data_IF_238656826835
#
_entry.id   IF_238656826835
#
_cell.length_a   1.000
_cell.length_b   1.000
_cell.length_c   1.000
_cell.angle_alpha   90.00
_cell.angle_beta   90.00
_cell.angle_gamma   90.00
#
_symmetry.space_group_name_H-M   'P 1'
#
loop_
_entity.id
_entity.type
_entity.pdbx_description
1 polymer ?
#
# COMPACT_ATOMS: atom_id res chain seq x y z
N UNK A 1 -20.53 38.28 -4.91
CA UNK A 1 -20.57 38.06 -3.87
C UNK A 1 -20.41 37.27 -2.89
N UNK A 2 -19.74 37.68 -2.33
CA UNK A 2 -18.37 37.33 -1.33
C UNK A 2 -19.43 36.19 -0.29
N UNK A 3 -18.49 35.21 -0.32
CA UNK A 3 -18.95 34.33 0.54
C UNK A 3 -17.78 34.65 1.95
N UNK A 4 -17.89 34.84 3.31
CA UNK A 4 -17.45 35.00 4.42
C UNK A 4 -17.61 33.81 5.09
N UNK A 5 -16.46 33.19 5.50
CA UNK A 5 -16.39 31.67 6.76
C UNK A 5 -16.70 32.04 7.79
N UNK A 6 -17.94 31.76 8.40
CA UNK A 6 -17.84 31.69 9.88
C UNK A 6 -17.08 31.17 10.23
N UNK A 7 -16.33 31.73 11.11
CA UNK A 7 -15.50 31.38 12.33
C UNK A 7 -16.66 30.96 13.52
N UNK A 8 -17.04 29.72 13.92
CA UNK A 8 -17.14 29.32 15.15
C UNK A 8 -17.14 28.92 16.74
N UNK A 9 -17.13 29.85 17.20
CA UNK A 9 -16.34 29.85 18.55
C UNK A 9 -17.39 28.95 19.40
N UNK A 10 -16.61 27.83 20.12
CA UNK A 10 -17.32 27.07 20.86
C UNK A 10 -17.14 27.03 22.11
N UNK A 11 -18.66 27.41 22.68
CA UNK A 11 -18.72 28.09 24.20
C UNK A 11 -19.22 27.00 24.79
N UNK A 12 -18.40 26.15 26.01
CA UNK A 12 -18.79 24.84 26.30
C UNK A 12 -19.94 24.74 27.29
N UNK A 13 -21.26 24.78 27.20
CA UNK A 13 -21.80 24.81 28.28
C UNK A 13 -23.40 24.73 27.93
N UNK A 14 -23.49 23.09 28.05
CA UNK A 14 -24.98 22.42 28.14
C UNK A 14 -25.81 22.32 27.01
N UNK A 15 -25.61 20.63 26.63
CA UNK A 15 -27.03 20.20 25.80
C UNK A 15 -26.31 18.91 24.53
N UNK A 16 -26.24 17.94 25.32
CA UNK A 16 -25.82 16.51 24.52
C UNK A 16 -27.48 16.69 23.43
N UNK A 17 -28.12 17.22 23.08
CA UNK A 17 -29.70 16.52 22.43
C UNK A 17 -29.46 17.21 21.54
N UNK A 18 -28.81 18.67 20.79
CA UNK A 18 -29.18 18.99 19.16
C UNK A 18 -28.13 19.22 18.82
N UNK A 19 -26.87 18.07 18.63
CA UNK A 19 -25.95 17.88 17.83
C UNK A 19 -26.75 16.73 16.82
N UNK A 20 -27.07 15.43 17.44
CA UNK A 20 -27.45 14.61 17.16
C UNK A 20 -28.43 14.99 15.85
N UNK A 21 -29.31 16.21 15.66
CA UNK A 21 -30.10 16.53 14.70
C UNK A 21 -29.70 17.40 13.97
N UNK A 22 -28.63 18.15 13.39
CA UNK A 22 -27.84 18.90 12.35
C UNK A 22 -27.18 18.12 11.87
N UNK A 23 -26.70 17.00 12.96
CA UNK A 23 -25.63 16.16 12.05
C UNK A 23 -26.28 15.49 10.90
N UNK A 24 -27.63 14.86 10.72
CA UNK A 24 -28.59 13.81 10.46
C UNK A 24 -29.20 14.75 8.77
N UNK A 25 -29.24 16.24 9.31
CA UNK A 25 -29.84 17.06 8.13
C UNK A 25 -28.72 17.11 6.85
N UNK A 26 -27.22 17.21 6.89
CA UNK A 26 -26.46 17.65 6.29
C UNK A 26 -25.66 16.21 5.67
N UNK A 27 -25.95 15.23 6.01
CA UNK A 27 -25.82 13.46 5.73
C UNK A 27 -25.85 13.58 3.86
N UNK A 28 -26.95 14.45 3.61
CA UNK A 28 -27.64 14.54 1.97
C UNK A 28 -26.82 15.35 0.98
N UNK A 29 -25.76 16.22 1.30
CA UNK A 29 -24.92 17.20 0.60
C UNK A 29 -23.67 16.66 1.34
N UNK A 30 -23.14 15.97 2.48
CA UNK A 30 -21.93 15.28 2.61
C UNK A 30 -21.68 14.25 1.41
N UNK A 31 -23.08 13.53 0.43
CA UNK A 31 -22.40 12.64 -0.13
C UNK A 31 -21.81 13.33 -2.04
N UNK A 32 -22.25 14.75 -2.16
CA UNK A 32 -21.70 15.13 -3.40
C UNK A 32 -20.46 16.00 -3.27
N UNK A 33 -20.15 16.56 -1.83
CA UNK A 33 -18.71 16.59 -1.56
C UNK A 33 -17.15 16.07 -0.78
N UNK A 34 -17.85 15.27 -0.94
CA UNK A 34 -17.47 13.92 -0.31
C UNK A 34 -15.74 13.22 -1.00
N UNK A 35 -15.38 13.89 -2.88
CA UNK A 35 -14.22 13.38 -2.86
C UNK A 35 -13.19 13.94 -2.74
N UNK A 36 -13.14 15.47 -2.60
CA UNK A 36 -12.07 16.37 -2.22
C UNK A 36 -11.72 16.28 -0.75
N UNK A 37 -12.73 16.23 0.20
CA UNK A 37 -12.30 16.35 1.40
C UNK A 37 -11.99 15.35 2.29
N UNK A 38 -12.05 14.14 1.64
CA UNK A 38 -11.31 12.77 2.28
C UNK A 38 -9.94 12.68 2.14
N UNK A 39 -9.23 13.52 1.21
CA UNK A 39 -7.53 13.59 1.15
C UNK A 39 -7.19 14.26 2.36
N UNK A 40 -7.98 15.33 2.61
CA UNK A 40 -7.44 16.33 3.67
C UNK A 40 -7.22 16.48 5.43
N UNK A 41 -8.08 15.31 5.59
CA UNK A 41 -8.34 15.20 7.26
C UNK A 41 -8.50 14.24 8.22
N UNK A 42 -8.56 13.09 7.39
CA UNK A 42 -8.53 11.12 8.05
C UNK A 42 -6.66 11.09 7.74
N UNK A 43 -6.06 11.42 8.18
CA UNK A 43 -4.80 10.39 8.23
C UNK A 43 -4.67 8.77 8.66
N UNK A 44 -5.55 8.35 8.05
CA UNK A 44 -5.50 7.09 8.80
C UNK A 44 -4.56 6.34 9.86
N UNK A 45 -4.85 5.75 10.84
CA UNK A 45 -4.42 5.07 11.55
C UNK A 45 -3.39 4.78 11.62
N UNK A 46 -3.59 3.86 10.17
CA UNK A 46 -2.42 3.05 9.39
C UNK A 46 -1.16 4.15 9.36
N UNK A 47 -1.36 5.64 8.73
CA UNK A 47 -0.19 6.06 8.43
C UNK A 47 0.71 6.87 9.38
N UNK A 48 -0.12 6.80 10.89
CA UNK A 48 0.61 7.08 11.74
C UNK A 48 1.02 6.27 12.81
N UNK A 49 0.81 4.90 12.29
CA UNK A 49 1.47 3.14 12.72
C UNK A 49 2.40 3.36 12.31
N UNK A 50 2.42 3.74 10.96
CA UNK A 50 3.76 3.20 10.08
C UNK A 50 4.28 4.38 10.38
N UNK A 51 4.61 5.70 10.74
CA UNK A 51 5.95 6.49 11.33
C UNK A 51 5.95 6.18 12.20
N UNK A 52 5.32 5.75 13.11
CA UNK A 52 5.72 5.69 14.91
C UNK A 52 5.80 4.25 15.29
N UNK A 53 5.89 3.35 13.92
CA UNK A 53 6.07 2.00 14.21
C UNK A 53 7.51 1.88 14.76
N UNK A 54 7.87 1.35 15.61
CA UNK A 54 9.70 0.96 16.34
C UNK A 54 9.94 -0.23 15.55
N UNK A 55 9.43 -1.23 15.16
CA UNK A 55 9.44 -2.46 14.64
C UNK A 55 9.10 -2.58 12.97
N UNK A 56 9.99 -3.09 12.45
CA UNK A 56 10.68 -3.09 10.80
C UNK A 56 9.43 -4.22 10.94
N UNK A 57 9.30 -5.25 11.08
CA UNK A 57 8.06 -5.79 11.03
C UNK A 57 6.66 -5.78 10.59
N UNK A 58 6.54 -4.95 11.38
CA UNK A 58 5.24 -4.12 11.48
C UNK A 58 5.06 -3.05 10.57
N UNK A 59 5.91 -2.35 10.31
CA UNK A 59 5.92 -1.02 9.28
C UNK A 59 5.86 -2.07 8.22
N UNK A 60 6.70 -2.91 7.44
CA UNK A 60 6.72 -3.49 6.20
C UNK A 60 5.23 -3.75 6.58
N UNK A 61 4.60 -4.55 7.22
CA UNK A 61 3.20 -5.10 7.03
C UNK A 61 2.29 -4.16 6.72
N UNK A 62 2.21 -2.69 7.28
CA UNK A 62 1.57 -1.92 7.00
C UNK A 62 1.37 -1.36 5.33
N UNK A 63 2.85 -1.19 5.16
CA UNK A 63 3.36 -0.68 3.61
C UNK A 63 3.01 -1.47 2.49
N UNK A 64 3.04 -3.09 2.60
CA UNK A 64 2.10 -4.06 2.13
C UNK A 64 1.04 -3.52 2.09
N UNK A 65 0.18 -3.58 2.99
CA UNK A 65 -1.51 -3.28 2.83
C UNK A 65 -1.81 -2.43 2.23
N UNK A 66 -0.90 -1.12 2.14
CA UNK A 66 -1.38 0.02 2.04
C UNK A 66 -1.51 0.83 0.68
N UNK A 67 -0.38 0.41 0.44
CA UNK A 67 0.34 0.56 -0.95
C UNK A 67 -0.32 0.49 -2.59
N UNK A 68 -1.57 -0.40 -2.53
CA UNK A 68 -2.34 -0.53 -3.35
C UNK A 68 -3.63 -0.15 -3.13
N UNK A 69 -4.28 0.60 -1.70
CA UNK A 69 -4.85 0.68 -1.30
C UNK A 69 -5.07 2.31 -1.62
N UNK A 70 -4.02 3.21 -0.66
CA UNK A 70 -3.67 4.82 -0.98
C UNK A 70 -4.23 4.89 -1.97
N UNK A 71 -4.95 6.25 -1.73
CA UNK A 71 -5.44 7.32 -3.01
C UNK A 71 -4.65 8.60 -3.01
N UNK A 72 -4.02 8.76 -1.69
CA UNK A 72 -2.97 9.97 -1.52
C UNK A 72 -1.61 9.77 -2.56
N UNK A 73 -1.23 10.91 -3.20
CA UNK A 73 -0.32 10.79 -4.12
C UNK A 73 1.01 10.84 -3.11
N UNK A 74 1.24 11.62 -1.80
CA UNK A 74 2.00 11.54 -1.09
C UNK A 74 2.70 10.46 -0.42
N UNK A 75 1.73 10.22 0.13
CA UNK A 75 1.52 8.41 0.76
C UNK A 75 1.99 7.30 0.06
N UNK A 76 1.48 7.17 -1.24
CA UNK A 76 1.87 6.36 -1.77
C UNK A 76 3.82 6.27 -2.61
N UNK A 77 3.34 7.54 -2.89
CA UNK A 77 4.98 7.63 -3.27
C UNK A 77 6.10 7.28 -1.82
N UNK A 78 5.27 7.28 -0.29
CA UNK A 78 6.53 7.05 0.46
C UNK A 78 5.74 5.68 0.93
N UNK A 79 5.28 4.87 0.37
CA UNK A 79 5.02 3.72 0.82
C UNK A 79 5.96 2.90 -0.15
N UNK A 80 5.79 3.39 -1.19
CA UNK A 80 6.71 2.71 -2.77
C UNK A 80 7.84 2.71 -2.68
N UNK A 81 8.73 4.17 -1.95
CA UNK A 81 9.79 4.19 -1.89
C UNK A 81 10.41 2.89 -0.25
N UNK A 82 9.75 3.12 0.41
CA UNK A 82 9.66 2.45 1.55
C UNK A 82 10.27 0.66 0.99
N UNK A 83 8.96 0.65 0.25
CA UNK A 83 9.25 -0.76 -0.62
C UNK A 83 10.63 -1.09 -1.19
N UNK A 84 10.63 -0.10 -2.08
CA UNK A 84 12.06 -0.48 -3.12
C UNK A 84 13.11 -0.51 -2.30
N UNK A 85 13.37 0.16 -1.62
CA UNK A 85 14.23 -0.38 -0.30
C UNK A 85 14.11 -1.69 0.43
N UNK A 86 13.38 -2.16 0.82
CA UNK A 86 12.88 -3.29 1.58
C UNK A 86 12.08 -4.31 0.77
N UNK A 87 12.48 -4.40 -1.03
CA UNK A 87 11.87 -5.47 -1.68
C UNK A 87 12.20 -6.68 -1.24
N UNK A 88 13.47 -7.30 -1.02
CA UNK A 88 13.95 -8.38 -0.62
C UNK A 88 12.79 -9.34 0.45
N UNK A 89 12.73 -8.40 1.51
CA UNK A 89 11.70 -9.00 2.90
C UNK A 89 9.73 -9.13 1.88
N UNK A 90 9.90 -7.76 1.47
CA UNK A 90 8.42 -7.49 1.08
C UNK A 90 7.92 -8.94 -0.17
N UNK A 91 8.63 -8.96 -0.94
CA UNK A 91 8.30 -9.77 -1.67
C UNK A 91 8.16 -11.15 -1.11
N UNK A 92 9.56 -11.80 -0.27
CA UNK A 92 8.47 -12.86 0.31
C UNK A 92 8.08 -13.18 1.18
N UNK A 93 7.54 -12.30 1.76
CA UNK A 93 6.30 -11.72 3.00
C UNK A 93 5.21 -12.07 1.78
N UNK A 94 4.83 -11.28 0.72
CA UNK A 94 3.88 -11.63 -0.31
C UNK A 94 4.00 -13.45 -1.09
N UNK A 95 4.88 -13.79 -1.27
CA UNK A 95 5.13 -15.24 -1.13
C UNK A 95 4.41 -16.08 -0.92
N UNK A 96 4.81 -16.11 0.88
CA UNK A 96 4.22 -16.75 2.29
C UNK A 96 2.44 -16.24 1.92
N UNK A 97 2.17 -15.61 2.08
CA UNK A 97 0.64 -15.05 1.78
C UNK A 97 -0.16 -15.34 0.38
N UNK A 98 0.97 -16.07 -0.44
CA UNK A 98 0.40 -16.16 -1.43
C UNK A 98 -0.42 -15.24 -2.94
N UNK A 99 -0.09 -13.96 -2.35
CA UNK A 99 -0.58 -12.55 -2.69
C UNK A 99 0.05 -12.47 -4.61
N UNK A 100 -0.19 -12.81 -5.28
CA UNK A 100 0.17 -12.45 -6.31
C UNK A 100 -0.18 -11.35 -7.18
N UNK A 101 -1.33 -10.53 -6.44
CA UNK A 101 -1.40 -9.47 -7.49
C UNK A 101 -0.80 -8.13 -6.59
N UNK A 102 -0.26 -8.13 -5.70
CA UNK A 102 0.33 -7.54 -4.53
C UNK A 102 2.30 -7.91 -5.12
N UNK A 103 2.53 -8.99 -5.66
CA UNK A 103 3.63 -9.13 -6.44
C UNK A 103 3.67 -8.34 -7.48
N UNK A 104 3.20 -8.51 -8.38
CA UNK A 104 2.80 -7.84 -9.89
C UNK A 104 2.77 -6.20 -9.20
N UNK A 105 2.42 -5.58 -8.39
CA UNK A 105 2.05 -4.36 -8.98
C UNK A 105 3.42 -3.88 -8.02
N UNK A 106 4.26 -4.56 -7.02
CA UNK A 106 5.28 -4.32 -6.42
C UNK A 106 6.33 -4.29 -7.85
N UNK A 107 6.61 -5.16 -8.73
CA UNK A 107 6.96 -5.76 -9.73
C UNK A 107 7.35 -4.43 -10.55
N UNK A 108 6.24 -3.58 -10.29
CA UNK A 108 6.16 -2.48 -11.24
C UNK A 108 7.16 -0.75 -11.46
N UNK A 109 7.75 -1.19 -10.27
CA UNK A 109 8.35 0.21 -9.40
C UNK A 109 9.79 -0.36 -8.96
N UNK A 110 10.15 -1.65 -8.27
CA UNK A 110 11.33 -2.28 -7.98
C UNK A 110 11.90 -2.83 -8.74
N UNK A 111 13.42 -2.30 -8.82
CA UNK A 111 14.37 -3.13 -9.23
C UNK A 111 14.78 -4.24 -8.78
N UNK A 112 14.07 -5.11 -9.38
CA UNK A 112 14.73 -6.84 -8.75
C UNK A 112 15.87 -7.12 -9.64
N UNK A 113 17.02 -7.57 -8.94
CA UNK A 113 18.14 -8.14 -9.37
C UNK A 113 18.30 -9.63 -9.29
N UNK A 114 18.78 -10.12 -10.32
CA UNK A 114 18.82 -11.45 -10.97
C UNK A 114 19.29 -12.17 -9.63
N UNK A 115 20.42 -12.29 -8.59
CA UNK A 115 20.41 -12.96 -8.10
C UNK A 115 19.12 -13.37 -6.86
N UNK A 116 18.38 -12.08 -6.64
CA UNK A 116 17.27 -11.87 -5.72
C UNK A 116 15.98 -12.66 -6.80
N UNK A 117 16.12 -12.87 -7.17
CA UNK A 117 15.11 -13.39 -8.52
C UNK A 117 14.81 -14.45 -8.68
N UNK A 118 16.03 -15.35 -8.32
CA UNK A 118 16.61 -16.77 -8.17
C UNK A 118 16.37 -17.05 -6.72
N UNK A 119 16.26 -16.39 -5.92
CA UNK A 119 15.88 -16.67 -4.16
C UNK A 119 14.05 -16.88 -4.07
N UNK A 120 13.79 -15.65 -4.72
CA UNK A 120 12.16 -15.90 -5.02
C UNK A 120 11.48 -17.07 -5.98
N UNK A 121 12.30 -17.09 -6.65
CA UNK A 121 11.74 -18.27 -7.74
C UNK A 121 11.97 -19.75 -6.57
N UNK A 122 13.18 -20.03 -6.16
CA UNK A 122 13.37 -21.23 -4.91
C UNK A 122 12.53 -21.25 -3.98
N UNK A 123 12.07 -19.80 -3.34
CA UNK A 123 10.82 -19.56 -2.57
C UNK A 123 9.54 -19.94 -2.65
N UNK A 124 9.35 -19.54 -3.82
CA UNK A 124 7.70 -20.04 -4.47
C UNK A 124 7.80 -21.57 -4.83
N UNK A 125 9.08 -22.39 -5.13
CA UNK A 125 8.43 -23.69 -5.54
C UNK A 125 8.40 -24.10 -3.77
N UNK A 126 9.42 -23.67 -2.99
CA UNK A 126 9.86 -24.75 -2.06
C UNK A 126 8.01 -24.64 -1.32
N UNK A 127 7.38 -23.50 -1.55
CA UNK A 127 5.98 -23.24 -1.10
C UNK A 127 4.88 -23.23 -1.75
N UNK A 128 5.36 -24.34 -2.93
CA UNK A 128 4.37 -24.31 -4.02
C UNK A 128 3.32 -23.61 -4.60
N UNK A 129 4.08 -22.24 -4.52
CA UNK A 129 3.09 -21.42 -5.21
C UNK A 129 2.86 -20.94 -7.12
N UNK A 130 2.64 -21.71 -7.70
CA UNK A 130 2.43 -22.31 -9.15
C UNK A 130 2.38 -21.00 -9.93
N UNK A 131 1.26 -19.75 -9.24
CA UNK A 131 1.17 -18.76 -10.22
C UNK A 131 1.93 -17.68 -9.90
N UNK A 132 2.62 -17.33 -8.82
CA UNK A 132 3.88 -16.86 -8.87
C UNK A 132 5.02 -17.37 -9.18
N UNK A 133 5.17 -18.49 -9.18
CA UNK A 133 6.37 -19.02 -9.88
C UNK A 133 6.37 -18.91 -11.65
N UNK A 134 5.36 -19.18 -11.95
CA UNK A 134 5.59 -19.27 -13.63
C UNK A 134 5.31 -17.57 -13.65
N UNK A 135 4.82 -16.68 -13.30
CA UNK A 135 5.01 -15.18 -13.02
C UNK A 135 6.93 -14.67 -13.25
N UNK A 136 7.55 -15.18 -12.10
CA UNK A 136 8.58 -15.06 -12.09
C UNK A 136 9.90 -15.73 -13.31
N UNK A 137 9.30 -16.89 -13.64
CA UNK A 137 10.03 -17.49 -14.55
C UNK A 137 9.98 -16.61 -15.77
N UNK A 138 8.50 -16.35 -16.28
CA UNK A 138 8.24 -15.19 -17.54
C UNK A 138 9.46 -14.26 -17.46
N UNK A 139 8.77 -13.03 -16.13
CA UNK A 139 9.72 -11.78 -15.40
C UNK A 139 11.80 -12.38 -15.57
N UNK A 140 11.98 -13.16 -15.14
CA UNK A 140 12.93 -13.65 -15.68
C UNK A 140 13.65 -13.47 -16.78
N UNK A 141 12.98 -14.45 -17.70
CA UNK A 141 13.36 -14.74 -19.26
C UNK A 141 12.89 -12.96 -19.40
N UNK A 142 12.11 -12.27 -19.31
CA UNK A 142 11.96 -10.74 -20.60
C UNK A 142 13.29 -10.50 -19.48
N UNK A 143 13.60 -9.94 -18.43
CA UNK A 143 14.56 -9.02 -18.08
C UNK A 143 16.31 -9.50 -18.15
N UNK A 144 16.42 -10.82 -18.10
CA UNK A 144 17.58 -11.19 -18.15
C UNK A 144 17.77 -12.33 -18.99
N UNK A 145 17.00 -12.42 -19.84
CA UNK A 145 17.26 -14.12 -21.23
C UNK A 145 17.26 -15.65 -20.07
N UNK A 146 17.59 -16.39 -20.91
CA UNK A 146 17.36 -17.40 -20.46
C UNK A 146 19.74 -17.86 -20.66
N UNK A 147 20.00 -17.64 -19.58
CA UNK A 147 21.35 -18.38 -19.91
C UNK A 147 21.55 -19.53 -19.89
N UNK A 148 21.58 -19.88 -21.00
CA UNK A 148 21.79 -21.74 -21.70
C UNK A 148 23.18 -22.02 -20.10
N UNK A 149 23.40 -22.45 -20.00
CA UNK A 149 23.73 -23.63 -19.22
C UNK A 149 24.33 -24.15 -19.92
N UNK A 150 25.06 -24.35 -20.88
CA UNK A 150 26.30 -25.30 -21.74
C UNK A 150 26.58 -26.57 -21.08
N UNK A 151 24.86 -27.32 -21.09
CA UNK A 151 25.26 -28.94 -20.76
C UNK A 151 26.56 -29.55 -21.62
N UNK A 152 27.56 -29.02 -21.30
CA UNK A 152 28.73 -30.01 -21.99
C UNK A 152 29.00 -31.63 -21.02
N UNK A 153 28.59 -32.07 -22.17
CA UNK A 153 28.46 -33.51 -21.94
C UNK A 153 30.02 -33.75 -21.70
#
# INVERSE_FOLDING_TARGET
>A
MVIIPYFFSIDNSHRNDTLNLILFSNFHLFKYYSPFLKGAFFMDNCEKEFESAGQEARRLAIALKRFTEVQDPVWKEKYQHYLSLRFRPAISELIRQDDFFRIQKLCQFVSITESALDTFIEEAVRLHREEILSFFLEFQKDHFGFHDHDFTF
#
